data_IF_107300134342
#
_entry.id   IF_107300134342
#
_cell.length_a   1.000
_cell.length_b   1.000
_cell.length_c   1.000
_cell.angle_alpha   90.00
_cell.angle_beta   90.00
_cell.angle_gamma   90.00
#
_symmetry.space_group_name_H-M   'P 1'
#
loop_
_entity.id
_entity.type
_entity.pdbx_description
1 polymer ?
#
# COMPACT_ATOMS: atom_id res chain seq x y z
N UNK A 1 3.16 -20.87 28.86
CA UNK A 1 3.09 -20.23 27.50
C UNK A 1 4.64 -20.04 26.51
N UNK A 2 4.46 -20.57 25.54
CA UNK A 2 5.70 -21.00 24.64
C UNK A 2 6.76 -20.16 24.33
N UNK A 3 8.31 -20.13 24.58
CA UNK A 3 9.21 -19.26 24.42
C UNK A 3 9.02 -18.53 22.99
N UNK A 4 8.13 -18.71 21.98
CA UNK A 4 8.27 -18.65 21.18
C UNK A 4 7.20 -17.28 20.63
N UNK A 5 5.92 -17.53 21.78
CA UNK A 5 5.40 -16.25 22.20
C UNK A 5 5.48 -15.19 22.87
N UNK A 6 6.74 -15.45 23.40
CA UNK A 6 7.50 -14.46 24.38
C UNK A 6 8.24 -13.59 23.02
N UNK A 7 8.59 -14.14 22.74
CA UNK A 7 9.33 -13.77 21.50
C UNK A 7 8.56 -12.79 20.60
N UNK A 8 7.69 -13.38 20.33
CA UNK A 8 6.74 -12.73 18.75
C UNK A 8 5.88 -11.49 19.52
N UNK A 9 5.24 -11.95 20.79
CA UNK A 9 4.98 -10.56 21.36
C UNK A 9 5.92 -9.43 22.30
N UNK A 10 6.54 -9.81 22.27
CA UNK A 10 7.85 -8.79 22.67
C UNK A 10 8.31 -7.56 21.43
N UNK A 11 8.70 -8.74 20.33
CA UNK A 11 8.87 -7.79 18.82
C UNK A 11 8.28 -6.76 18.34
N UNK A 12 6.64 -7.19 18.45
CA UNK A 12 5.88 -6.00 17.69
C UNK A 12 5.84 -5.15 19.11
N UNK A 13 5.77 -5.26 20.29
CA UNK A 13 5.82 -3.98 21.24
C UNK A 13 6.61 -3.01 21.06
N UNK A 14 8.16 -3.65 20.77
CA UNK A 14 9.38 -3.23 20.89
C UNK A 14 9.41 -2.27 18.83
N UNK A 15 8.38 -2.83 18.12
CA UNK A 15 8.47 -1.97 17.16
C UNK A 15 6.72 -1.03 16.71
N UNK A 16 5.89 -1.27 17.88
CA UNK A 16 4.65 -0.27 18.21
C UNK A 16 5.06 1.14 17.52
N UNK A 17 6.35 2.10 17.74
CA UNK A 17 6.01 3.31 17.19
C UNK A 17 6.22 3.46 15.74
N UNK A 18 7.37 2.55 15.47
CA UNK A 18 7.90 2.35 14.19
C UNK A 18 6.34 2.33 13.20
N UNK A 19 5.44 1.21 13.73
CA UNK A 19 4.47 0.53 13.25
C UNK A 19 3.54 1.37 12.65
N UNK A 20 3.31 2.55 13.62
CA UNK A 20 2.34 3.19 14.26
C UNK A 20 2.99 4.63 12.65
N UNK A 21 4.04 4.91 13.19
CA UNK A 21 4.34 5.81 12.24
C UNK A 21 4.68 5.73 10.60
N UNK A 22 4.72 3.99 10.29
CA UNK A 22 4.37 3.36 8.93
C UNK A 22 3.11 3.53 8.20
N UNK A 23 1.94 3.19 9.48
CA UNK A 23 0.70 3.29 9.02
C UNK A 23 0.43 4.71 8.95
N UNK A 24 0.52 5.70 9.94
CA UNK A 24 0.04 7.07 9.93
C UNK A 24 0.90 7.53 8.53
N UNK A 25 2.09 7.56 8.21
CA UNK A 25 2.34 7.95 6.86
C UNK A 25 1.46 6.97 5.36
N UNK A 26 1.71 6.08 5.40
CA UNK A 26 0.85 5.13 4.22
C UNK A 26 -0.46 6.03 4.22
N UNK A 27 -1.66 5.98 5.58
CA UNK A 27 -2.67 6.50 5.25
C UNK A 27 -3.02 7.83 5.08
N UNK A 28 -1.85 8.77 5.28
CA UNK A 28 -2.01 9.70 4.56
C UNK A 28 -1.62 10.35 3.75
N UNK A 29 -0.58 9.22 2.65
CA UNK A 29 -0.54 9.81 1.14
C UNK A 29 -1.82 9.04 1.16
N UNK A 30 -2.49 7.87 1.44
CA UNK A 30 -3.62 6.80 0.73
C UNK A 30 -4.89 8.53 0.66
N UNK A 31 -4.88 8.77 1.59
CA UNK A 31 -5.98 10.20 1.63
C UNK A 31 -5.47 10.96 1.18
N UNK A 32 -4.81 11.63 1.22
CA UNK A 32 -4.14 12.69 0.25
C UNK A 32 -4.45 11.98 -1.43
N UNK A 33 -3.83 11.08 -1.76
CA UNK A 33 -4.01 10.35 -3.30
C UNK A 33 -5.75 10.44 -3.69
N UNK A 34 -6.62 10.04 -2.93
CA UNK A 34 -8.33 10.21 -2.82
C UNK A 34 -7.99 11.53 -2.65
N UNK A 35 -7.93 12.51 -2.14
CA UNK A 35 -8.69 14.08 -1.77
C UNK A 35 -8.42 14.67 -3.04
N UNK A 36 -7.24 14.29 -4.19
CA UNK A 36 -6.74 14.95 -5.50
C UNK A 36 -7.49 14.37 -6.36
N UNK A 37 -8.78 13.50 -6.30
CA UNK A 37 -9.25 13.04 -7.28
C UNK A 37 -10.24 13.95 -8.02
N UNK A 38 -11.26 14.51 -7.12
CA UNK A 38 -12.24 15.49 -7.79
C UNK A 38 -11.29 16.59 -8.65
N UNK A 39 -10.19 17.29 -7.85
CA UNK A 39 -9.48 18.11 -8.74
C UNK A 39 -8.99 17.84 -10.32
N UNK A 40 -8.73 16.60 -10.51
CA UNK A 40 -8.44 15.94 -12.00
C UNK A 40 -9.65 15.72 -13.05
N UNK A 41 -10.79 15.17 -12.20
CA UNK A 41 -12.11 15.41 -13.08
C UNK A 41 -12.29 16.63 -13.53
N UNK A 42 -12.06 17.54 -12.79
CA UNK A 42 -12.36 19.29 -13.11
C UNK A 42 -11.54 19.70 -14.26
N UNK A 43 -10.07 19.05 -14.03
CA UNK A 43 -8.97 19.27 -15.03
C UNK A 43 -9.55 18.52 -16.55
N UNK A 44 -10.20 17.61 -16.58
CA UNK A 44 -10.07 16.12 -17.73
C UNK A 44 -11.46 17.71 -18.37
N UNK A 45 -12.66 17.81 -17.54
CA UNK A 45 -13.96 18.61 -18.31
C UNK A 45 -13.47 19.96 -18.68
N UNK A 46 -12.59 21.17 -18.36
CA UNK A 46 -12.19 21.63 -18.64
C UNK A 46 -11.31 21.46 -19.96
N UNK A 47 -10.57 20.58 -20.37
CA UNK A 47 -10.00 20.66 -21.70
C UNK A 47 -11.22 19.92 -22.38
N UNK A 48 -11.97 19.21 -21.98
CA UNK A 48 -13.25 18.88 -23.13
C UNK A 48 -14.03 19.86 -23.58
N UNK A 49 -14.21 20.90 -22.50
CA UNK A 49 -14.85 22.04 -22.97
C UNK A 49 -14.31 23.50 -23.78
N UNK A 50 -12.61 22.84 -24.56
CA UNK A 50 -12.24 23.43 -25.53
C UNK A 50 -11.20 24.63 -25.03
N UNK A 51 -11.19 25.09 -23.37
CA UNK A 51 -10.78 26.11 -22.18
C UNK A 51 -9.61 25.38 -21.62
N UNK A 52 -8.81 24.56 -21.53
CA UNK A 52 -7.92 23.52 -21.06
C UNK A 52 -6.80 23.11 -21.89
N UNK A 53 -5.65 23.57 -22.26
CA UNK A 53 -4.95 22.91 -23.61
C UNK A 53 -4.83 21.79 -24.07
N UNK A 54 -4.87 21.93 -25.49
CA UNK A 54 -5.38 20.57 -26.51
C UNK A 54 -4.40 19.14 -26.24
N UNK A 55 -4.62 18.35 -27.40
CA UNK A 55 -3.92 16.89 -27.36
C UNK A 55 -2.91 16.43 -26.56
N UNK A 56 -1.69 17.48 -26.74
CA UNK A 56 -0.63 17.08 -25.56
C UNK A 56 -1.19 16.68 -23.87
N UNK A 57 -2.24 17.45 -23.59
CA UNK A 57 -2.23 17.30 -22.25
C UNK A 57 -3.15 15.92 -21.98
N UNK A 58 -3.74 15.69 -23.09
CA UNK A 58 -4.53 14.46 -22.79
C UNK A 58 -3.70 13.02 -23.17
N UNK A 59 -2.59 13.40 -23.50
CA UNK A 59 -1.60 12.33 -24.00
C UNK A 59 -0.28 12.91 -22.72
N UNK A 60 -0.36 13.95 -22.19
CA UNK A 60 0.40 13.80 -20.82
C UNK A 60 -0.63 13.22 -19.49
N UNK A 61 -1.71 13.55 -19.67
CA UNK A 61 -2.67 12.56 -18.53
C UNK A 61 -2.72 10.95 -18.66
N UNK A 62 -2.04 10.51 -20.14
CA UNK A 62 -2.05 9.26 -20.21
C UNK A 62 -3.71 9.00 -20.49
N UNK A 63 -4.41 9.55 -21.18
CA UNK A 63 -5.71 9.21 -21.67
C UNK A 63 -5.80 8.25 -23.36
N UNK A 64 -4.98 7.00 -22.87
CA UNK A 64 -4.54 6.32 -24.03
C UNK A 64 -5.44 5.18 -23.69
N UNK A 65 -5.39 4.24 -25.18
CA UNK A 65 -6.79 3.30 -25.07
C UNK A 65 -6.24 1.97 -24.45
N UNK A 66 -6.97 1.98 -22.81
CA UNK A 66 -7.21 0.42 -22.57
C UNK A 66 -7.77 1.33 -20.93
N UNK A 67 -6.89 2.22 -19.98
CA UNK A 67 -7.50 2.14 -18.73
C UNK A 67 -7.56 3.94 -18.65
N UNK A 68 -8.77 4.26 -18.14
CA UNK A 68 -9.49 5.46 -18.46
C UNK A 68 -8.83 6.40 -16.97
N UNK A 69 -7.92 6.84 -16.94
CA UNK A 69 -7.25 7.58 -15.60
C UNK A 69 -8.15 8.59 -15.27
N UNK A 70 -9.29 9.03 -16.00
CA UNK A 70 -10.32 10.05 -15.36
C UNK A 70 -11.43 9.68 -14.48
N UNK A 71 -11.52 7.87 -14.35
CA UNK A 71 -12.34 7.15 -13.82
C UNK A 71 -11.58 6.70 -12.40
N UNK A 72 -12.61 6.67 -11.35
CA UNK A 72 -12.09 6.68 -10.18
C UNK A 72 -11.64 5.12 -10.26
N UNK A 73 -11.25 4.24 -10.25
CA UNK A 73 -10.82 2.94 -10.72
C UNK A 73 -9.53 3.21 -10.81
N UNK A 74 -9.88 3.38 -12.55
CA UNK A 74 -8.38 4.16 -13.16
C UNK A 74 -7.48 4.95 -12.69
N UNK A 75 -7.73 6.07 -11.78
CA UNK A 75 -7.02 6.83 -11.03
C UNK A 75 -6.45 6.01 -9.96
N UNK A 76 -7.22 5.37 -9.45
CA UNK A 76 -6.28 4.95 -7.84
C UNK A 76 -5.30 3.51 -8.34
N UNK A 77 -6.08 2.88 -9.51
CA UNK A 77 -5.24 1.72 -10.12
C UNK A 77 -3.58 1.99 -10.64
N UNK A 78 -3.81 3.15 -11.45
CA UNK A 78 -2.50 3.98 -12.10
C UNK A 78 -1.49 4.67 -10.98
N UNK A 79 -2.63 5.52 -10.22
CA UNK A 79 -1.48 6.36 -8.89
C UNK A 79 -1.19 5.98 -8.19
N UNK A 80 -2.39 4.81 -6.97
CA UNK A 80 -1.88 4.48 -5.94
C UNK A 80 -0.86 2.70 -5.73
N UNK A 81 -1.77 2.57 -6.80
CA UNK A 81 -1.53 0.25 -6.60
C UNK A 81 -0.67 0.27 -7.73
N UNK A 82 -0.41 0.61 -8.64
CA UNK A 82 1.23 0.52 -9.47
C UNK A 82 2.61 1.14 -8.40
N UNK A 83 1.89 2.17 -8.13
CA UNK A 83 3.34 3.12 -7.68
C UNK A 83 3.20 3.35 -6.66
N UNK A 84 2.46 3.93 -5.79
CA UNK A 84 2.78 4.18 -4.32
C UNK A 84 2.96 3.62 -3.39
N UNK A 85 1.70 2.65 -3.34
CA UNK A 85 1.33 1.80 -2.34
C UNK A 85 1.70 0.34 -2.45
N UNK A 86 2.10 -0.69 -3.77
CA UNK A 86 3.46 -1.61 -3.58
C UNK A 86 4.52 -1.11 -3.09
N UNK A 87 5.05 0.10 -3.65
CA UNK A 87 6.70 0.54 -3.13
C UNK A 87 6.81 0.80 -1.78
N UNK A 88 5.91 1.61 -1.18
CA UNK A 88 5.74 1.70 0.22
C UNK A 88 5.78 0.67 0.99
N UNK A 89 5.15 -0.55 0.37
CA UNK A 89 4.49 -1.67 1.34
C UNK A 89 5.77 -2.55 1.46
N UNK A 90 6.27 -2.91 -0.09
CA UNK A 90 7.80 -3.25 -0.08
C UNK A 90 8.86 -2.42 0.72
N UNK A 91 9.22 -1.70 0.99
CA UNK A 91 10.23 -0.96 1.56
C UNK A 91 9.60 -1.03 2.87
N UNK A 92 8.85 -1.52 3.35
CA UNK A 92 8.27 -1.73 5.05
C UNK A 92 8.80 -3.53 5.00
N UNK A 93 8.41 -4.39 4.05
CA UNK A 93 8.77 -5.60 3.90
C UNK A 93 10.31 -6.07 3.91
N UNK A 94 10.89 -4.94 3.17
CA UNK A 94 12.12 -5.35 3.37
C UNK A 94 12.94 -4.54 4.54
N UNK A 95 12.57 -3.67 5.24
CA UNK A 95 13.01 -3.51 6.47
C UNK A 95 12.75 -4.49 7.85
N UNK A 96 11.58 -4.87 7.48
CA UNK A 96 10.87 -5.51 8.67
C UNK A 96 11.91 -7.28 8.16
N UNK A 97 11.97 -7.86 7.20
CA UNK A 97 12.76 -9.09 7.00
C UNK A 97 14.31 -8.48 7.59
N UNK A 98 14.89 -7.67 7.28
CA UNK A 98 16.20 -7.85 7.76
C UNK A 98 16.29 -7.57 9.26
N UNK A 99 15.09 -6.77 9.52
CA UNK A 99 15.21 -7.10 11.06
C UNK A 99 14.83 -7.87 12.18
N UNK A 100 14.44 -8.53 11.36
CA UNK A 100 13.95 -10.06 12.29
C UNK A 100 15.34 -11.17 12.15
N UNK A 101 16.31 -11.17 11.31
CA UNK A 101 17.80 -11.61 11.94
C UNK A 101 18.65 -10.64 12.27
N UNK A 102 19.13 -9.69 11.67
CA UNK A 102 20.31 -8.67 11.92
C UNK A 102 19.91 -7.34 12.97
N UNK A 103 18.60 -7.55 13.51
CA UNK A 103 18.24 -6.01 14.27
C UNK A 103 18.62 -6.41 15.31
N UNK A 104 18.86 -7.70 16.05
CA UNK A 104 19.34 -8.15 17.78
C UNK A 104 20.92 -8.09 17.31
N UNK A 105 21.47 -8.42 16.39
CA UNK A 105 23.32 -8.79 16.66
C UNK A 105 23.81 -7.64 16.91
N UNK A 106 23.90 -6.30 16.85
CA UNK A 106 24.43 -5.31 16.23
C UNK A 106 24.50 -4.69 18.11
N UNK A 107 23.58 -5.02 18.77
CA UNK A 107 23.19 -4.66 20.29
C UNK A 107 23.19 -5.81 21.30
N UNK A 108 23.99 -6.92 20.80
CA UNK A 108 24.41 -8.24 21.48
C UNK A 108 23.31 -8.49 22.22
N UNK A 109 22.30 -8.44 21.91
CA UNK A 109 20.56 -8.68 22.25
C UNK A 109 20.01 -10.04 22.54
N UNK A 110 20.80 -10.73 21.07
CA UNK A 110 20.40 -12.20 20.46
C UNK A 110 21.29 -12.54 21.51
N UNK A 111 21.91 -12.36 21.88
CA UNK A 111 23.38 -13.39 22.51
C UNK A 111 22.62 -13.54 23.99
N UNK A 112 21.97 -12.16 24.76
CA UNK A 112 21.21 -12.75 25.86
C UNK A 112 20.00 -13.27 25.67
N UNK A 113 19.14 -13.46 24.35
CA UNK A 113 18.20 -13.55 24.40
C UNK A 113 18.60 -15.78 24.41
N UNK A 114 19.29 -15.58 23.48
CA UNK A 114 20.02 -17.82 23.32
C UNK A 114 20.73 -17.92 24.93
N UNK A 115 20.69 -17.28 25.50
CA UNK A 115 21.02 -17.73 27.04
C UNK A 115 19.88 -18.49 27.64
N UNK A 116 18.58 -18.28 27.38
CA UNK A 116 17.63 -19.18 27.76
C UNK A 116 17.02 -20.23 27.11
N UNK A 117 16.03 -20.95 27.24
CA UNK A 117 16.20 -22.29 26.37
C UNK A 117 15.35 -21.80 25.54
N UNK A 118 15.84 -21.49 24.27
CA UNK A 118 15.08 -20.87 23.26
C UNK A 118 15.89 -20.96 21.73
N UNK A 119 15.70 -22.08 20.96
CA UNK A 119 15.92 -22.36 20.04
C UNK A 119 16.03 -20.85 18.76
N UNK A 120 17.59 -21.10 18.08
CA UNK A 120 17.98 -20.31 17.21
C UNK A 120 16.73 -20.36 16.11
N UNK A 121 16.06 -21.24 15.60
CA UNK A 121 14.89 -21.26 14.33
C UNK A 121 13.66 -21.03 15.04
N UNK A 122 13.21 -21.26 16.74
CA UNK A 122 12.12 -20.88 17.51
C UNK A 122 12.44 -18.97 16.75
N UNK A 123 13.18 -18.44 17.67
CA UNK A 123 13.69 -16.72 17.10
C UNK A 123 13.01 -16.58 15.89
N UNK A 124 13.91 -16.79 15.10
CA UNK A 124 13.72 -16.63 13.67
C UNK A 124 12.32 -16.87 13.04
N UNK A 125 11.74 -17.77 13.38
CA UNK A 125 10.41 -18.21 12.82
C UNK A 125 9.56 -17.28 13.57
N UNK A 126 9.83 -17.01 14.93
CA UNK A 126 8.51 -15.52 15.84
C UNK A 126 8.83 -14.36 15.36
N UNK A 127 10.17 -13.89 15.07
CA UNK A 127 10.17 -13.07 14.49
C UNK A 127 9.82 -12.66 12.55
N UNK A 128 9.78 -13.42 12.26
CA UNK A 128 8.92 -13.66 10.80
C UNK A 128 7.63 -13.52 11.09
N UNK A 129 7.27 -14.39 11.79
CA UNK A 129 5.63 -14.53 11.58
C UNK A 129 5.20 -13.24 12.34
N UNK A 130 5.93 -12.60 13.42
CA UNK A 130 5.94 -11.08 13.51
C UNK A 130 5.95 -10.06 12.81
N UNK A 131 7.15 -9.65 11.93
CA UNK A 131 6.95 -9.15 10.50
C UNK A 131 6.07 -9.14 9.42
N UNK A 132 4.94 -10.35 9.41
CA UNK A 132 4.39 -10.95 8.26
C UNK A 132 3.26 -10.18 9.15
N UNK A 133 3.12 -10.39 10.27
CA UNK A 133 1.75 -10.01 11.13
C UNK A 133 1.33 -8.27 11.45
N UNK A 134 2.92 -7.75 10.92
CA UNK A 134 2.97 -6.03 10.82
C UNK A 134 3.00 -5.42 9.46
N UNK A 135 3.32 -6.42 8.88
CA UNK A 135 2.84 -5.96 7.04
C UNK A 135 1.40 -5.98 7.13
N UNK A 136 0.91 -7.58 7.29
CA UNK A 136 -0.89 -7.54 7.36
C UNK A 136 -1.17 -6.68 7.95
N UNK A 137 -0.91 -5.87 9.05
CA UNK A 137 -1.60 -5.25 9.76
C UNK A 137 -1.93 -3.86 9.28
N UNK A 138 -0.52 -3.38 8.32
CA UNK A 138 -0.28 -1.67 7.74
C UNK A 138 -0.73 -1.95 6.48
N UNK A 139 -1.12 -3.17 5.65
CA UNK A 139 -1.63 -3.40 4.32
C UNK A 139 -3.05 -3.23 5.04
N UNK A 140 -3.59 -3.79 5.84
CA UNK A 140 -5.31 -3.97 6.36
C UNK A 140 -5.61 -2.62 6.22
N UNK A 141 -4.83 -1.94 7.55
CA UNK A 141 -5.29 -0.32 7.48
C UNK A 141 -4.97 0.65 6.67
N UNK A 142 -4.23 0.27 5.37
CA UNK A 142 -4.09 1.41 4.44
C UNK A 142 -5.57 0.95 3.55
N UNK A 143 -5.84 -0.33 3.01
CA UNK A 143 -6.92 -0.33 2.61
C UNK A 143 -8.53 0.02 3.28
N UNK A 144 -7.85 -0.11 4.68
CA UNK A 144 -9.25 0.30 5.24
C UNK A 144 -9.55 1.72 5.14
N UNK A 145 -8.26 2.24 5.56
CA UNK A 145 -8.44 3.78 5.37
C UNK A 145 -8.93 4.46 3.74
N UNK A 146 -8.64 3.59 2.91
CA UNK A 146 -8.95 4.46 1.28
C UNK A 146 -10.66 4.11 1.18
N UNK A 147 -11.00 2.49 1.66
CA UNK A 147 -12.39 2.61 1.93
C UNK A 147 -13.12 3.74 2.82
N UNK A 148 -13.19 3.80 4.40
CA UNK A 148 -13.44 5.00 4.27
C UNK A 148 -13.36 6.10 3.53
N UNK A 149 -12.25 6.75 3.08
CA UNK A 149 -12.25 8.12 2.44
C UNK A 149 -13.18 7.92 1.32
N UNK A 150 -13.52 6.90 0.55
CA UNK A 150 -14.14 6.74 -0.75
C UNK A 150 -15.52 7.81 -1.05
N UNK A 151 -16.27 8.07 0.15
CA UNK A 151 -17.66 8.73 0.25
C UNK A 151 -17.04 9.92 0.28
N UNK A 152 -16.25 10.48 0.86
CA UNK A 152 -16.06 11.82 0.78
C UNK A 152 -15.36 12.49 -0.78
N UNK A 153 -14.99 11.90 -1.50
CA UNK A 153 -14.16 12.26 -2.65
C UNK A 153 -14.47 11.67 -4.10
N UNK A 154 -15.57 11.68 -4.16
CA UNK A 154 -16.52 11.52 -5.60
C UNK A 154 -16.13 9.86 -5.85
N UNK A 155 -15.14 9.07 -5.61
CA UNK A 155 -14.68 7.88 -5.97
C UNK A 155 -15.46 6.65 -6.20
N UNK A 156 -16.98 6.87 -5.56
CA UNK A 156 -18.07 5.70 -5.50
C UNK A 156 -18.50 5.88 -7.23
N UNK A 157 -18.67 7.30 -7.43
CA UNK A 157 -19.91 7.33 -8.39
C UNK A 157 -19.13 7.23 -10.30
N UNK A 158 -20.18 6.82 -10.59
CA UNK A 158 -19.85 6.45 -12.09
C UNK A 158 -19.12 7.63 -13.03
N UNK A 159 -17.92 7.40 -13.34
CA UNK A 159 -17.46 8.70 -14.33
C UNK A 159 -17.78 8.37 -15.74
N UNK A 160 -18.51 8.98 -16.64
CA UNK A 160 -18.15 9.29 -17.64
C UNK A 160 -17.61 9.84 -18.63
N UNK A 161 -16.81 9.12 -19.72
CA UNK A 161 -15.44 9.71 -20.27
C UNK A 161 -15.56 10.14 -21.76
N UNK A 162 -15.85 10.72 -22.73
CA UNK A 162 -16.23 10.84 -23.85
C UNK A 162 -14.97 11.21 -24.47
N UNK A 163 -14.65 9.72 -25.60
CA UNK A 163 -13.31 10.47 -26.19
C UNK A 163 -13.54 11.51 -27.33
N UNK A 164 -12.33 11.45 -27.45
CA UNK A 164 -12.19 12.64 -29.38
C UNK A 164 -13.09 11.85 -30.41
N UNK A 165 -13.02 10.99 -30.16
CA UNK A 165 -14.03 10.31 -31.09
C UNK A 165 -15.30 9.99 -31.25
N UNK A 166 -15.61 10.62 -29.78
CA UNK A 166 -17.54 10.71 -29.70
C UNK A 166 -17.71 9.56 -29.36
N UNK A 167 -16.88 8.68 -28.90
CA UNK A 167 -17.52 7.08 -27.92
C UNK A 167 -17.25 8.11 -26.67
N UNK A 168 -18.76 7.41 -26.22
CA UNK A 168 -18.38 7.68 -24.51
C UNK A 168 -18.28 6.32 -24.01
N UNK A 169 -17.84 6.27 -22.95
CA UNK A 169 -17.34 5.24 -21.87
C UNK A 169 -17.78 5.46 -20.32
N UNK A 170 -18.74 4.51 -20.04
CA UNK A 170 -19.09 4.68 -18.37
C UNK A 170 -18.33 4.02 -18.04
N UNK A 171 -17.06 4.32 -17.08
CA UNK A 171 -16.54 3.83 -16.23
C UNK A 171 -17.47 3.15 -14.51
N UNK A 172 -17.48 2.37 -13.90
CA UNK A 172 -17.90 2.26 -12.78
C UNK A 172 -17.25 2.73 -11.94
N UNK A 173 -17.80 3.35 -10.33
CA UNK A 173 -17.35 3.74 -9.61
C UNK A 173 -16.34 2.84 -8.82
N UNK A 174 -15.67 2.93 -7.69
CA UNK A 174 -14.42 2.52 -7.35
C UNK A 174 -15.08 1.00 -6.11
N UNK A 175 -15.74 0.45 -5.82
CA UNK A 175 -15.55 -0.99 -4.83
C UNK A 175 -14.92 -1.13 -4.18
N UNK A 176 -15.12 -1.60 -2.39
CA UNK A 176 -15.10 -2.11 -1.35
C UNK A 176 -13.88 -3.46 -1.98
N UNK A 177 -14.22 -4.03 -3.22
CA UNK A 177 -13.63 -5.62 -3.89
C UNK A 177 -12.53 -4.77 -4.44
N UNK A 178 -12.68 -3.44 -4.88
CA UNK A 178 -11.07 -3.60 -6.08
C UNK A 178 -10.38 -2.70 -5.24
N UNK A 179 -10.48 -1.96 -4.19
CA UNK A 179 -9.57 -1.76 -3.24
C UNK A 179 -9.18 -3.09 -2.46
N UNK A 180 -9.92 -4.27 -1.52
CA UNK A 180 -9.43 -5.18 -1.37
C UNK A 180 -8.60 -6.32 -2.19
N UNK A 181 -8.82 -6.09 -3.67
CA UNK A 181 -7.88 -6.88 -4.39
C UNK A 181 -6.45 -5.58 -4.50
N UNK A 182 -6.36 -4.63 -4.84
CA UNK A 182 -5.38 -4.33 -4.59
C UNK A 182 -4.83 -4.05 -3.93
N UNK A 183 -5.36 -3.80 -2.70
CA UNK A 183 -4.29 -3.68 -1.31
C UNK A 183 -3.68 -5.15 -1.30
N UNK A 184 -4.70 -6.31 -1.77
CA UNK A 184 -4.06 -7.62 -1.40
C UNK A 184 -2.75 -8.10 -2.40
N UNK A 185 -3.12 -6.83 -3.53
CA UNK A 185 -1.46 -7.68 -4.59
C UNK A 185 -0.61 -7.00 -3.76
N UNK A 186 -0.78 -5.61 -3.22
CA UNK A 186 0.30 -4.81 -3.02
C UNK A 186 0.91 -6.00 -1.82
N UNK A 187 0.27 -5.88 -1.24
CA UNK A 187 0.50 -6.73 0.35
C UNK A 187 1.33 -8.13 -0.27
N UNK A 188 0.57 -9.11 -1.19
CA UNK A 188 1.57 -10.24 -2.00
C UNK A 188 3.25 -9.59 -2.32
N UNK A 189 3.19 -8.67 -3.10
CA UNK A 189 4.33 -8.49 -3.43
C UNK A 189 5.71 -7.75 -2.20
N UNK A 190 4.98 -7.32 -1.38
CA UNK A 190 5.47 -7.08 -0.25
C UNK A 190 6.08 -8.25 0.82
N UNK A 191 5.19 -8.91 0.60
CA UNK A 191 5.29 -10.23 1.79
C UNK A 191 6.51 -11.26 0.69
N UNK A 192 6.78 -11.34 -0.58
CA UNK A 192 7.58 -11.85 -0.99
C UNK A 192 9.32 -11.33 -1.16
N UNK A 193 9.17 -9.40 -1.05
CA UNK A 193 10.55 -9.64 -0.74
C UNK A 193 10.83 -9.16 0.32
N UNK A 194 9.77 -9.26 2.01
CA UNK A 194 10.09 -9.65 3.23
C UNK A 194 10.48 -10.77 3.19
N UNK A 195 10.77 -12.06 2.91
CA UNK A 195 10.47 -13.48 2.93
C UNK A 195 11.66 -13.61 2.16
N UNK A 196 12.84 -12.83 0.97
CA UNK A 196 13.64 -12.62 0.35
C UNK A 196 14.67 -11.89 1.23
N UNK A 197 14.35 -10.80 1.99
CA UNK A 197 15.47 -10.34 2.94
C UNK A 197 15.33 -10.69 3.81
N UNK A 198 14.57 -11.75 4.72
CA UNK A 198 14.64 -12.60 5.65
C UNK A 198 15.68 -14.30 5.31
N UNK A 199 16.08 -14.23 4.09
CA UNK A 199 16.58 -15.43 3.59
C UNK A 199 18.19 -15.16 3.59
N UNK A 200 18.44 -13.91 3.06
CA UNK A 200 19.27 -13.10 2.61
C UNK A 200 20.35 -11.99 3.94
N UNK A 201 19.54 -11.95 4.94
CA UNK A 201 19.95 -11.13 6.25
C UNK A 201 20.46 -12.17 7.05
#
# INVERSE_FOLDING_TARGET
MSAAWSVYRRWIRDRRLSTLSWTLGTVVIIVATAAFYPSMGAATASIADGSGGGEAMSSLLGLSAGIDPSSPLGYLWIGLYANILPWTLMALGVALGTAAIAGDEDTGALEYLLSGPVTRTQVALARFAAAISVLLFVSFLSGLSLVLSMPFFELTDAATTTAADGTTSTAPGATAGDIAAGTFSSFSVALGLTGIAFLIG
#
